data_IF_460332707240
#
_entry.id   IF_460332707240
#
_cell.length_a   1.000
_cell.length_b   1.000
_cell.length_c   1.000
_cell.angle_alpha   90.00
_cell.angle_beta   90.00
_cell.angle_gamma   90.00
#
_symmetry.space_group_name_H-M   'P 1'
#
loop_
_entity.id
_entity.type
_entity.pdbx_description
1 polymer ?
#
# COMPACT_ATOMS: atom_id res chain seq x y z
N UNK A 1 -36.63 30.36 -26.59
CA UNK A 1 -35.27 29.76 -26.58
C UNK A 1 -34.68 29.72 -27.86
N UNK A 2 -33.96 30.38 -27.82
CA UNK A 2 -32.81 30.74 -28.65
C UNK A 2 -31.72 29.42 -28.87
N UNK A 3 -31.96 28.52 -30.01
CA UNK A 3 -31.23 27.56 -30.74
C UNK A 3 -29.89 28.09 -31.49
N UNK A 4 -28.83 27.82 -30.11
CA UNK A 4 -27.43 28.00 -29.98
C UNK A 4 -26.58 26.50 -30.72
N UNK A 5 -26.13 27.17 -31.72
CA UNK A 5 -25.95 26.25 -32.98
C UNK A 5 -24.34 25.42 -32.08
N UNK A 6 -24.26 24.16 -32.92
CA UNK A 6 -23.29 23.11 -31.87
C UNK A 6 -21.39 24.08 -31.87
N UNK A 7 -21.14 24.94 -32.96
CA UNK A 7 -20.08 25.71 -32.95
C UNK A 7 -19.99 26.77 -31.57
N UNK A 8 -21.15 26.68 -30.49
CA UNK A 8 -21.18 27.70 -29.74
C UNK A 8 -21.10 27.12 -28.21
N UNK A 9 -20.64 25.58 -28.33
CA UNK A 9 -20.31 25.19 -27.24
C UNK A 9 -18.88 24.92 -26.78
N UNK A 10 -17.95 25.18 -27.68
CA UNK A 10 -16.34 25.16 -26.92
C UNK A 10 -16.16 26.85 -26.47
N UNK A 11 -17.14 27.63 -26.86
CA UNK A 11 -16.65 28.90 -26.45
C UNK A 11 -17.08 29.15 -24.99
N UNK A 12 -15.59 30.33 -23.93
CA UNK A 12 -16.01 30.04 -22.86
C UNK A 12 -16.95 31.52 -22.72
N UNK A 13 -18.06 30.81 -22.34
CA UNK A 13 -18.82 32.42 -21.97
C UNK A 13 -19.15 33.15 -20.66
N UNK A 14 -18.46 32.17 -19.76
CA UNK A 14 -18.59 32.38 -17.89
C UNK A 14 -17.24 33.03 -17.66
N UNK A 15 -17.09 34.51 -17.11
CA UNK A 15 -16.26 35.01 -16.94
C UNK A 15 -16.25 34.12 -14.76
N UNK A 16 -15.08 33.90 -14.48
CA UNK A 16 -15.11 33.29 -12.77
C UNK A 16 -13.87 35.16 -12.50
N UNK A 17 -13.60 35.36 -11.23
CA UNK A 17 -12.95 36.38 -10.80
C UNK A 17 -12.28 35.87 -9.83
N UNK A 18 -11.09 35.50 -9.32
CA UNK A 18 -10.60 35.20 -7.82
C UNK A 18 -10.15 36.03 -7.25
N UNK A 19 -9.76 36.44 -6.27
CA UNK A 19 -8.89 37.34 -5.56
C UNK A 19 -7.66 36.17 -5.03
N UNK A 20 -6.80 36.95 -5.50
CA UNK A 20 -5.26 36.27 -4.60
C UNK A 20 -4.24 37.35 -4.04
N UNK A 21 -3.69 36.69 -3.41
CA UNK A 21 -2.75 37.54 -2.68
C UNK A 21 -1.11 37.19 -3.79
N UNK A 22 -0.14 37.90 -3.21
CA UNK A 22 1.02 38.28 -4.43
C UNK A 22 1.30 36.37 -4.21
N UNK A 23 1.45 35.67 -3.55
CA UNK A 23 2.39 34.39 -3.04
C UNK A 23 1.36 33.79 -4.02
N UNK A 24 0.05 33.51 -3.69
CA UNK A 24 -0.78 32.62 -4.44
C UNK A 24 -0.81 32.56 -6.07
N UNK A 25 -0.73 33.96 -6.58
CA UNK A 25 -0.38 34.72 -7.96
C UNK A 25 0.64 33.82 -8.11
N UNK A 26 1.99 34.50 -7.90
CA UNK A 26 3.12 33.52 -8.15
C UNK A 26 3.05 32.35 -8.00
N UNK A 27 2.52 31.62 -7.27
CA UNK A 27 2.02 29.78 -7.30
C UNK A 27 1.71 29.65 -8.12
N UNK A 28 0.26 30.02 -8.53
CA UNK A 28 -0.31 29.69 -9.83
C UNK A 28 0.56 29.90 -10.99
N UNK A 29 1.12 31.04 -11.07
CA UNK A 29 2.11 31.16 -12.93
C UNK A 29 2.94 30.51 -12.34
N UNK A 30 3.75 29.52 -11.33
CA UNK A 30 4.73 28.92 -11.74
C UNK A 30 4.63 27.89 -12.03
N UNK A 31 3.19 27.71 -12.14
CA UNK A 31 2.99 26.03 -12.18
C UNK A 31 2.17 25.75 -13.25
N UNK A 32 1.36 26.80 -13.78
CA UNK A 32 1.11 27.00 -15.16
C UNK A 32 1.71 27.10 -16.27
N UNK A 33 3.14 27.03 -16.21
CA UNK A 33 4.36 26.84 -17.19
C UNK A 33 3.62 26.29 -18.65
N UNK A 34 3.61 25.15 -18.29
CA UNK A 34 2.84 23.87 -18.73
C UNK A 34 2.04 23.72 -19.75
N UNK A 35 0.94 25.21 -19.56
CA UNK A 35 -0.43 24.96 -19.81
C UNK A 35 -0.72 26.18 -20.86
N UNK A 36 -1.70 25.94 -21.79
CA UNK A 36 -1.76 27.12 -22.42
C UNK A 36 -2.74 28.23 -21.87
N UNK A 37 -2.56 28.07 -20.92
CA UNK A 37 -3.50 29.44 -20.02
C UNK A 37 -3.32 29.02 -19.05
N UNK A 38 -3.05 29.89 -17.65
CA UNK A 38 -3.58 29.60 -16.35
C UNK A 38 -4.75 29.29 -16.32
N UNK A 39 -6.02 30.10 -16.70
CA UNK A 39 -7.12 29.00 -16.77
C UNK A 39 -7.28 28.13 -17.01
N UNK A 40 -6.53 27.02 -17.82
CA UNK A 40 -6.22 25.96 -18.18
C UNK A 40 -5.72 24.76 -17.52
N UNK A 41 -4.82 25.81 -16.74
CA UNK A 41 -4.35 25.12 -15.44
C UNK A 41 -5.19 25.12 -14.47
N UNK A 42 -5.75 26.09 -14.38
CA UNK A 42 -6.87 25.73 -12.99
C UNK A 42 -8.32 25.02 -13.24
N UNK A 43 -8.68 25.09 -14.32
CA UNK A 43 -10.15 24.18 -14.62
C UNK A 43 -9.55 22.85 -14.66
N UNK A 44 -8.13 22.53 -15.38
CA UNK A 44 -8.03 20.97 -15.24
C UNK A 44 -7.34 20.35 -13.91
N UNK A 45 -7.06 21.38 -12.68
CA UNK A 45 -6.67 21.14 -11.01
C UNK A 45 -8.00 21.16 -10.59
N UNK A 46 -9.06 21.37 -10.79
CA UNK A 46 -10.38 21.35 -10.42
C UNK A 46 -11.30 20.33 -10.87
N UNK A 47 -10.95 19.58 -12.41
CA UNK A 47 -11.50 18.25 -12.58
C UNK A 47 -10.80 17.57 -12.39
N UNK A 48 -9.84 17.13 -12.03
CA UNK A 48 -8.73 16.74 -11.31
C UNK A 48 -8.42 16.52 -9.93
N UNK A 49 -9.23 17.55 -9.19
CA UNK A 49 -9.61 17.26 -7.74
C UNK A 49 -10.41 16.47 -7.21
N UNK A 50 -9.93 15.16 -6.97
CA UNK A 50 -10.40 14.11 -5.66
C UNK A 50 -10.83 14.64 -4.72
N UNK A 51 -11.40 15.20 -4.20
CA UNK A 51 -11.39 15.47 -2.51
C UNK A 51 -11.88 14.36 -2.05
N UNK A 52 -11.08 12.81 -2.22
CA UNK A 52 -11.25 11.84 -1.46
C UNK A 52 -9.68 11.65 -1.16
N UNK A 53 -9.15 12.35 -2.19
CA UNK A 53 -7.52 11.59 -2.16
C UNK A 53 -6.72 12.13 -0.98
N UNK A 54 -7.15 13.17 -0.39
CA UNK A 54 -6.15 13.85 0.99
C UNK A 54 -6.80 13.29 1.85
N UNK A 55 -8.23 12.50 2.60
CA UNK A 55 -8.78 11.65 3.05
C UNK A 55 -8.53 10.54 3.14
N UNK A 56 -8.05 10.00 2.20
CA UNK A 56 -8.03 8.49 1.73
C UNK A 56 -6.41 8.18 1.89
N UNK A 57 -5.37 8.93 2.02
CA UNK A 57 -4.04 8.69 2.48
C UNK A 57 -3.94 8.27 3.82
N UNK A 58 -4.53 9.34 5.34
CA UNK A 58 -4.34 8.88 6.15
C UNK A 58 -5.49 7.58 6.37
N UNK A 59 -6.31 7.19 6.06
CA UNK A 59 -7.21 6.27 5.52
C UNK A 59 -6.46 5.49 5.69
N UNK A 60 -6.09 5.20 4.26
CA UNK A 60 -5.60 4.14 3.73
C UNK A 60 -4.07 3.63 4.51
N UNK A 61 -2.95 4.42 5.48
CA UNK A 61 -2.18 4.37 6.24
C UNK A 61 -2.74 4.25 7.57
N UNK A 62 -3.72 3.92 8.19
CA UNK A 62 -4.02 3.57 8.67
C UNK A 62 -4.53 2.06 9.09
N UNK A 63 -5.12 1.99 7.94
CA UNK A 63 -5.67 0.59 7.54
C UNK A 63 -4.28 -0.40 6.80
N UNK A 64 -3.43 0.18 6.33
CA UNK A 64 -2.26 -0.59 6.00
C UNK A 64 -1.74 -0.63 7.55
N UNK A 65 -1.69 0.09 8.68
CA UNK A 65 -1.22 -0.27 9.82
C UNK A 65 -2.01 -1.41 10.60
N UNK A 66 -3.55 -1.37 10.22
CA UNK A 66 -4.31 -2.87 11.11
C UNK A 66 -3.60 -3.87 10.49
N UNK A 67 -3.50 -3.87 9.30
CA UNK A 67 -3.14 -4.66 8.32
C UNK A 67 -1.89 -5.85 8.47
N UNK A 68 -1.15 -5.09 8.78
CA UNK A 68 0.57 -5.27 9.19
C UNK A 68 0.32 -6.02 10.48
N UNK A 69 -0.33 -4.89 11.54
CA UNK A 69 -0.56 -5.76 12.83
C UNK A 69 -0.95 -7.10 13.08
N UNK A 70 -2.07 -7.27 12.06
CA UNK A 70 -2.79 -8.22 11.95
C UNK A 70 -2.19 -9.78 11.01
N UNK A 71 -1.52 -9.25 10.40
CA UNK A 71 -0.23 -10.05 9.65
C UNK A 71 1.17 -10.75 10.67
N UNK A 72 1.46 -9.49 11.25
CA UNK A 72 2.72 -10.12 12.19
C UNK A 72 2.05 -11.20 13.19
N UNK A 73 0.86 -10.83 14.07
CA UNK A 73 0.45 -11.89 14.86
C UNK A 73 -0.09 -13.38 14.13
N UNK A 74 -0.42 -13.02 12.53
CA UNK A 74 -0.72 -14.50 11.90
C UNK A 74 0.50 -15.22 11.46
N UNK A 75 1.29 -14.24 11.17
CA UNK A 75 2.84 -15.47 10.75
C UNK A 75 3.55 -15.51 11.92
N UNK A 76 3.50 -14.94 13.16
CA UNK A 76 4.04 -15.62 14.81
C UNK A 76 3.38 -16.65 14.77
N UNK A 77 1.81 -17.20 14.95
CA UNK A 77 1.34 -18.41 14.96
C UNK A 77 1.51 -19.23 14.02
N UNK A 78 1.99 -19.15 12.76
CA UNK A 78 2.26 -19.82 11.71
C UNK A 78 3.88 -20.40 12.08
N UNK A 79 4.49 -19.77 12.50
CA UNK A 79 5.88 -20.01 12.92
C UNK A 79 6.13 -20.97 14.25
N UNK A 80 5.22 -20.36 15.04
CA UNK A 80 4.91 -21.36 16.42
C UNK A 80 4.76 -22.37 16.09
N UNK A 81 3.67 -22.75 15.26
CA UNK A 81 3.13 -24.19 14.62
C UNK A 81 4.77 -25.14 13.92
N UNK A 82 5.26 -23.95 13.32
CA UNK A 82 6.08 -24.77 12.90
C UNK A 82 7.05 -25.42 13.58
N UNK A 83 7.36 -24.44 14.31
CA UNK A 83 8.03 -25.27 15.45
C UNK A 83 7.57 -26.31 16.14
N UNK A 84 6.77 -26.19 16.36
CA UNK A 84 6.14 -27.25 17.21
C UNK A 84 5.92 -28.96 16.35
N UNK A 85 5.81 -28.20 15.09
CA UNK A 85 6.17 -29.49 14.65
C UNK A 85 7.46 -29.70 14.62
N UNK A 86 8.39 -29.33 14.34
CA UNK A 86 9.70 -29.67 14.03
C UNK A 86 10.30 -30.34 15.24
N UNK A 87 9.53 -29.45 16.76
CA UNK A 87 10.06 -30.54 17.99
C UNK A 87 9.66 -31.42 18.04
N UNK A 88 8.48 -32.20 17.07
CA UNK A 88 7.62 -33.14 17.46
C UNK A 88 8.46 -34.38 16.34
N UNK A 89 9.12 -33.98 15.36
CA UNK A 89 9.23 -34.46 14.31
C UNK A 89 10.78 -35.06 15.25
N UNK A 90 11.36 -33.65 15.63
CA UNK A 90 13.15 -33.93 16.01
C UNK A 90 12.98 -35.21 17.12
N UNK A 91 11.77 -34.95 18.24
CA UNK A 91 11.41 -36.06 19.70
C UNK A 91 11.46 -37.53 19.07
N UNK A 92 10.32 -37.41 17.94
CA UNK A 92 10.22 -38.78 17.15
C UNK A 92 11.41 -39.41 16.86
N UNK A 93 12.21 -38.86 15.60
CA UNK A 93 13.87 -39.10 15.25
C UNK A 93 14.94 -39.72 16.68
N UNK A 94 14.68 -39.35 17.23
CA UNK A 94 15.33 -39.47 19.01
C UNK A 94 14.55 -40.79 19.72
N UNK A 95 13.61 -40.94 19.53
CA UNK A 95 13.03 -41.83 20.28
C UNK A 95 13.21 -43.33 19.11
N UNK A 96 13.09 -43.21 17.88
CA UNK A 96 13.34 -44.12 17.27
C UNK A 96 14.54 -44.41 16.53
N UNK A 97 15.50 -43.75 17.55
CA UNK A 97 17.13 -44.47 17.28
C UNK A 97 16.98 -45.48 17.28
N UNK A 98 16.89 -46.50 16.45
CA UNK A 98 17.06 -48.48 16.20
C UNK A 98 15.74 -48.68 15.50
N UNK A 99 14.46 -47.70 15.30
CA UNK A 99 13.41 -48.74 14.55
C UNK A 99 13.32 -47.97 12.92
N UNK A 100 12.99 -48.66 12.15
CA UNK A 100 12.73 -48.15 10.68
C UNK A 100 11.93 -47.13 11.10
N UNK A 101 12.08 -45.75 11.12
CA UNK A 101 11.06 -44.65 11.02
C UNK A 101 11.59 -43.86 10.13
N UNK A 102 10.98 -44.13 8.37
CA UNK A 102 11.08 -43.28 7.36
C UNK A 102 10.45 -41.83 7.56
N UNK A 103 10.86 -41.14 8.34
CA UNK A 103 10.84 -39.81 7.95
C UNK A 103 11.39 -39.32 6.98
N UNK A 104 10.49 -39.27 5.85
CA UNK A 104 10.98 -38.70 4.78
C UNK A 104 11.73 -37.41 4.55
N UNK A 105 13.44 -37.16 4.81
CA UNK A 105 14.44 -36.20 4.80
C UNK A 105 13.76 -35.09 4.67
N UNK A 106 13.10 -35.31 3.18
CA UNK A 106 12.42 -34.24 2.09
C UNK A 106 11.11 -33.20 2.95
N UNK A 107 10.53 -34.09 3.96
CA UNK A 107 9.41 -33.23 4.73
C UNK A 107 9.95 -32.23 5.96
N UNK A 108 11.29 -33.10 6.66
CA UNK A 108 11.95 -32.21 7.62
C UNK A 108 12.35 -30.98 6.62
N UNK A 109 13.32 -31.00 5.42
CA UNK A 109 13.99 -29.72 5.19
C UNK A 109 12.55 -28.64 4.52
N UNK A 110 11.53 -29.19 4.20
CA UNK A 110 10.86 -28.60 4.10
C UNK A 110 9.92 -27.53 4.73
N UNK A 111 9.73 -28.26 5.99
CA UNK A 111 9.73 -27.56 7.15
C UNK A 111 10.48 -26.31 7.88
N UNK A 112 11.87 -26.92 7.73
CA UNK A 112 13.00 -25.69 8.14
C UNK A 112 12.75 -24.77 7.27
N UNK A 113 12.47 -24.84 5.91
CA UNK A 113 12.57 -23.86 5.04
C UNK A 113 11.87 -22.77 5.23
N UNK A 114 10.24 -23.29 5.09
CA UNK A 114 9.04 -22.71 5.82
C UNK A 114 9.12 -22.01 6.92
N UNK A 115 10.22 -22.54 7.89
CA UNK A 115 10.12 -21.68 9.34
C UNK A 115 11.07 -20.73 8.79
N UNK A 116 12.02 -20.81 7.93
CA UNK A 116 13.34 -19.96 8.26
C UNK A 116 12.70 -18.50 7.16
N UNK A 117 11.44 -18.59 5.57
CA UNK A 117 11.31 -17.85 4.90
C UNK A 117 9.95 -17.30 5.97
N UNK A 118 9.35 -17.75 7.25
CA UNK A 118 8.25 -16.77 7.81
C UNK A 118 9.08 -16.11 8.75
N UNK A 119 10.36 -16.72 9.10
CA UNK A 119 11.57 -15.59 10.42
C UNK A 119 11.52 -14.27 9.67
N UNK A 120 12.20 -14.62 7.78
CA UNK A 120 12.84 -13.19 7.14
C UNK A 120 11.96 -12.28 6.74
N UNK A 121 10.33 -12.88 6.41
CA UNK A 121 9.00 -12.42 6.65
C UNK A 121 9.11 -11.35 7.70
N UNK A 122 8.87 -11.95 8.97
CA UNK A 122 8.47 -11.32 10.12
C UNK A 122 9.88 -9.97 10.37
N UNK A 123 10.90 -10.59 10.19
CA UNK A 123 11.89 -9.15 10.46
C UNK A 123 11.53 -8.18 9.42
N UNK A 124 11.45 -8.34 7.81
CA UNK A 124 11.34 -7.12 7.06
C UNK A 124 9.74 -6.68 7.60
N UNK A 125 8.85 -6.96 7.83
CA UNK A 125 7.76 -6.37 8.51
C UNK A 125 7.91 -5.63 10.05
N UNK A 126 8.71 -6.41 10.47
CA UNK A 126 8.97 -5.41 11.66
C UNK A 126 10.18 -4.24 11.30
N UNK A 127 10.63 -4.34 10.94
CA UNK A 127 12.07 -3.19 10.13
C UNK A 127 10.71 -2.17 9.02
N UNK A 128 9.37 -2.58 8.53
CA UNK A 128 8.95 -1.43 8.02
C UNK A 128 8.20 -0.26 9.17
N UNK A 129 7.68 -1.59 9.98
CA UNK A 129 6.65 -1.18 10.62
C UNK A 129 7.64 0.04 12.01
N UNK A 130 8.38 -0.16 12.45
CA UNK A 130 9.45 0.47 13.15
C UNK A 130 10.63 2.00 12.28
N UNK A 131 10.16 2.24 11.48
CA UNK A 131 11.09 3.08 9.95
C UNK A 131 10.20 4.28 10.35
N UNK A 132 9.28 4.64 11.47
CA UNK A 132 8.46 5.69 11.36
C UNK A 132 9.08 6.34 12.64
#
# INVERSE_FOLDING_TARGET
MENRTEKQQGNKIKRLEIRLSEQEFQHIKKHSKGYSSMSSFVLDAVKNHDPRRGKNRIDTMIKFSELMENSDVSLSRLGNNINQIAHVINRKIMANWGANFALDEDILMRVEDARFLLEKILIELRKISNSR
#
